data_IF_699117327362
#
_entry.id   IF_699117327362
#
_cell.length_a   1.000
_cell.length_b   1.000
_cell.length_c   1.000
_cell.angle_alpha   90.00
_cell.angle_beta   90.00
_cell.angle_gamma   90.00
#
_symmetry.space_group_name_H-M   'P 1'
#
loop_
_entity.id
_entity.type
_entity.pdbx_description
1 polymer ?
#
# COMPACT_ATOMS: atom_id res chain seq x y z
N UNK A 1 13.68 5.81 -7.83
CA UNK A 1 13.05 4.62 -8.23
C UNK A 1 14.30 3.67 -8.64
N UNK A 2 13.83 4.12 -10.34
CA UNK A 2 14.42 3.56 -11.48
C UNK A 2 15.78 2.86 -10.92
N UNK A 3 16.57 3.94 -11.33
CA UNK A 3 18.19 3.93 -10.66
C UNK A 3 18.43 2.85 -9.12
N UNK A 4 17.79 3.30 -8.18
CA UNK A 4 18.15 2.42 -7.33
C UNK A 4 17.72 0.98 -6.97
N UNK A 5 16.30 0.46 -7.94
CA UNK A 5 15.93 -0.32 -8.19
C UNK A 5 16.89 -1.49 -9.14
N UNK A 6 17.68 -0.44 -10.34
CA UNK A 6 18.32 -0.95 -11.32
C UNK A 6 19.56 -1.68 -10.56
N UNK A 7 19.94 -0.31 -9.61
CA UNK A 7 21.04 -0.89 -8.28
C UNK A 7 20.86 -1.97 -7.87
N UNK A 8 20.00 -2.19 -7.32
CA UNK A 8 19.68 -3.62 -6.44
C UNK A 8 20.14 -5.20 -7.11
N UNK A 9 19.45 -4.81 -8.69
CA UNK A 9 19.06 -5.60 -9.44
C UNK A 9 20.56 -6.05 -10.09
N UNK A 10 21.01 -5.05 -10.42
CA UNK A 10 22.56 -5.25 -10.51
C UNK A 10 23.56 -6.23 -9.72
N UNK A 11 23.31 -5.30 -8.31
CA UNK A 11 24.01 -6.49 -6.70
C UNK A 11 23.53 -7.75 -7.27
N UNK A 12 22.11 -7.89 -6.69
CA UNK A 12 21.24 -9.50 -6.39
C UNK A 12 22.39 -10.06 -7.65
N UNK A 13 22.09 -9.93 -8.84
CA UNK A 13 22.29 -10.70 -9.76
C UNK A 13 23.25 -10.37 -10.95
N UNK A 14 24.43 -10.15 -10.24
CA UNK A 14 25.69 -9.78 -10.92
C UNK A 14 25.28 -9.09 -12.38
N UNK A 15 24.42 -8.33 -12.50
CA UNK A 15 23.85 -7.67 -14.22
C UNK A 15 24.98 -6.86 -14.27
N UNK A 16 25.64 -6.69 -15.32
CA UNK A 16 25.96 -5.49 -15.83
C UNK A 16 24.88 -4.51 -16.42
N UNK A 17 24.42 -3.29 -15.72
CA UNK A 17 23.64 -2.26 -16.14
C UNK A 17 24.49 -0.98 -16.41
N UNK A 18 24.34 -0.66 -17.47
CA UNK A 18 25.03 1.00 -18.26
C UNK A 18 24.34 1.88 -16.77
N UNK A 19 25.27 2.41 -16.35
CA UNK A 19 25.26 3.35 -15.10
C UNK A 19 25.36 3.66 -13.72
N UNK A 20 25.16 2.45 -13.76
CA UNK A 20 25.32 1.62 -12.33
C UNK A 20 26.88 1.30 -11.81
N UNK A 21 27.47 2.09 -10.74
CA UNK A 21 28.61 1.12 -10.42
C UNK A 21 28.42 0.46 -9.10
N UNK A 22 28.88 -1.23 -9.15
CA UNK A 22 28.48 -2.21 -7.41
C UNK A 22 29.89 -2.25 -6.84
N UNK A 23 29.82 -1.07 -5.81
CA UNK A 23 30.61 -1.62 -4.82
C UNK A 23 30.05 -2.50 -3.64
N UNK A 24 31.30 -2.97 -2.76
CA UNK A 24 31.03 -4.30 -2.42
C UNK A 24 29.51 -4.15 -1.00
N UNK A 25 29.35 -2.52 -0.56
CA UNK A 25 28.42 -2.30 0.20
C UNK A 25 27.57 -1.28 -0.28
N UNK A 26 27.79 -0.73 -1.75
CA UNK A 26 26.97 0.18 -2.07
C UNK A 26 26.77 0.37 -3.24
N UNK A 27 26.30 0.88 -4.24
CA UNK A 27 26.18 1.51 -5.61
C UNK A 27 25.89 2.73 -5.86
N UNK A 28 27.09 3.27 -6.95
CA UNK A 28 27.08 4.47 -7.45
C UNK A 28 26.30 4.59 -8.78
N UNK A 29 24.99 5.29 -8.69
CA UNK A 29 24.66 5.51 -9.76
C UNK A 29 25.06 6.55 -10.52
N UNK A 30 25.24 7.09 -11.29
CA UNK A 30 26.38 8.11 -12.32
C UNK A 30 24.96 8.41 -13.12
N UNK A 31 24.42 9.39 -13.20
CA UNK A 31 23.25 9.76 -13.53
C UNK A 31 23.34 10.25 -15.14
N UNK A 32 23.42 9.55 -16.21
CA UNK A 32 23.77 10.17 -17.91
C UNK A 32 22.98 12.05 -17.55
N UNK A 33 23.85 13.11 -18.28
CA UNK A 33 23.32 14.51 -18.07
C UNK A 33 23.78 14.81 -16.93
N UNK A 34 23.52 14.45 -15.63
CA UNK A 34 23.59 15.49 -14.58
C UNK A 34 25.00 15.60 -12.99
N UNK A 35 25.67 14.33 -14.04
CA UNK A 35 26.89 14.50 -13.11
C UNK A 35 26.98 13.85 -11.64
N UNK A 36 25.53 13.47 -11.26
CA UNK A 36 25.29 13.66 -9.92
C UNK A 36 25.32 11.93 -9.90
N UNK A 37 26.77 12.15 -8.49
CA UNK A 37 26.75 10.55 -8.22
C UNK A 37 25.93 10.76 -7.07
N UNK A 38 24.89 9.30 -7.15
CA UNK A 38 24.07 9.04 -5.74
C UNK A 38 24.50 7.62 -5.57
N UNK A 39 24.68 7.81 -3.75
CA UNK A 39 25.18 6.28 -3.01
C UNK A 39 23.90 5.92 -2.45
N UNK A 40 23.79 4.82 -2.97
CA UNK A 40 22.60 3.62 -3.12
C UNK A 40 22.96 2.52 -1.73
N UNK A 41 23.02 2.48 -0.69
CA UNK A 41 23.15 1.81 0.02
C UNK A 41 22.52 0.70 -0.58
N UNK A 42 22.89 -0.98 -0.78
CA UNK A 42 22.36 -1.91 -0.59
C UNK A 42 21.54 -2.36 0.68
N UNK A 43 20.16 -2.20 0.94
CA UNK A 43 19.63 -2.75 2.22
C UNK A 43 17.98 -3.17 1.46
N UNK A 44 17.68 -4.10 1.81
CA UNK A 44 16.06 -4.69 1.73
C UNK A 44 14.90 -3.44 2.58
N UNK A 45 15.96 -2.46 2.94
CA UNK A 45 15.51 -0.76 3.31
C UNK A 45 14.56 -0.02 1.90
N UNK A 46 15.18 -0.68 1.42
CA UNK A 46 15.17 0.57 -0.18
C UNK A 46 13.74 -0.82 -1.04
N UNK A 47 14.09 -1.33 -0.90
CA UNK A 47 12.89 -2.36 -1.09
C UNK A 47 11.25 -1.94 -0.65
N UNK A 48 11.50 -2.20 1.00
CA UNK A 48 10.93 -1.67 1.65
C UNK A 48 10.10 -0.27 1.73
N UNK A 49 10.90 0.64 1.36
CA UNK A 49 10.72 2.00 1.27
C UNK A 49 10.18 2.20 0.11
N UNK A 50 10.68 1.53 -1.23
CA UNK A 50 9.68 2.21 -2.21
C UNK A 50 8.45 1.02 -2.32
N UNK A 51 8.08 0.20 -1.95
CA UNK A 51 7.07 -0.48 -1.70
C UNK A 51 5.65 0.72 -0.65
N UNK A 52 6.61 0.66 0.25
CA UNK A 52 5.33 1.88 1.24
C UNK A 52 5.05 2.97 0.28
N UNK A 53 5.98 3.46 -0.58
CA UNK A 53 5.32 4.53 -0.93
C UNK A 53 4.37 4.69 -2.26
N UNK A 54 4.79 3.59 -2.56
CA UNK A 54 3.74 2.46 -3.93
C UNK A 54 2.44 2.43 -3.50
N UNK A 55 2.68 1.78 -2.39
CA UNK A 55 1.32 1.65 -1.59
C UNK A 55 0.77 2.56 -1.31
N UNK A 56 0.91 3.85 -0.75
CA UNK A 56 0.19 5.03 -0.34
C UNK A 56 0.14 5.85 -1.11
N UNK A 57 0.80 5.93 -2.53
CA UNK A 57 0.07 6.68 -3.59
C UNK A 57 -1.27 6.01 -3.94
N UNK A 58 -1.25 4.34 -4.19
CA UNK A 58 -2.17 3.75 -4.56
C UNK A 58 -3.57 4.18 -3.57
N UNK A 59 -2.96 3.88 -2.00
CA UNK A 59 -3.83 4.29 -1.67
C UNK A 59 -4.54 5.55 -1.22
N UNK A 60 -3.76 7.00 -1.35
CA UNK A 60 -4.63 8.13 -1.41
C UNK A 60 -5.19 8.39 -2.63
N UNK A 61 -5.18 7.64 -3.87
CA UNK A 61 -5.76 7.97 -5.07
C UNK A 61 -7.29 6.93 -5.12
N UNK A 62 -6.91 6.07 -4.13
CA UNK A 62 -8.04 4.83 -3.45
C UNK A 62 -9.21 6.25 -2.06
N UNK A 63 -8.27 6.77 -1.52
CA UNK A 63 -9.34 7.61 -0.57
C UNK A 63 -9.63 8.86 -1.63
N UNK A 64 -9.37 9.07 -2.14
CA UNK A 64 -9.84 10.78 -3.95
C UNK A 64 -10.81 9.79 -3.71
N UNK A 65 -10.65 8.32 -4.21
CA UNK A 65 -12.30 7.99 -4.91
C UNK A 65 -13.28 7.43 -4.22
N UNK A 66 -12.69 7.17 -2.80
CA UNK A 66 -13.68 7.14 -1.60
C UNK A 66 -14.63 7.92 -1.01
N UNK A 67 -14.46 9.29 -1.45
CA UNK A 67 -14.71 11.00 -1.22
C UNK A 67 -15.50 11.17 -1.81
N UNK A 68 -15.41 10.68 -3.13
CA UNK A 68 -16.24 11.09 -4.38
C UNK A 68 -17.41 10.33 -4.44
N UNK A 69 -17.54 9.33 -3.42
CA UNK A 69 -19.00 8.43 -3.14
C UNK A 69 -19.72 9.13 -3.03
N UNK A 70 -19.37 10.28 -1.69
CA UNK A 70 -20.33 10.78 -0.44
C UNK A 70 -21.09 11.98 -1.31
N UNK A 71 -19.94 12.86 -2.27
CA UNK A 71 -20.22 13.93 -3.15
C UNK A 71 -21.02 13.50 -4.29
N UNK A 72 -21.73 11.91 -4.50
CA UNK A 72 -22.43 11.80 -5.50
C UNK A 72 -24.03 12.29 -5.16
N UNK A 73 -25.31 12.33 -6.35
CA UNK A 73 -26.23 12.65 -5.90
C UNK A 73 -27.00 10.85 -5.48
N UNK A 74 -25.96 10.02 -6.05
CA UNK A 74 -26.25 8.65 -6.03
C UNK A 74 -25.67 7.85 -5.19
N UNK A 75 -25.56 7.53 -4.19
CA UNK A 75 -24.41 6.60 -3.27
C UNK A 75 -24.92 5.14 -3.15
N UNK A 76 -25.92 4.55 -3.46
CA UNK A 76 -26.22 3.17 -3.75
C UNK A 76 -26.06 2.51 -4.84
N UNK A 77 -25.24 2.88 -6.09
CA UNK A 77 -25.67 2.52 -6.98
C UNK A 77 -23.84 1.66 -6.88
N UNK A 78 -23.86 0.44 -7.72
CA UNK A 78 -22.87 -1.06 -7.40
C UNK A 78 -21.52 -0.42 -7.79
N UNK A 79 -21.56 0.71 -8.57
CA UNK A 79 -19.80 1.40 -8.78
C UNK A 79 -19.55 2.03 -7.75
N UNK A 80 -20.25 2.61 -7.05
CA UNK A 80 -20.30 3.47 -5.26
C UNK A 80 -19.51 2.35 -4.48
N UNK A 81 -20.39 0.99 -4.39
CA UNK A 81 -20.20 0.36 -3.63
C UNK A 81 -18.59 -0.83 -4.06
N UNK A 82 -18.12 -0.80 -5.12
CA UNK A 82 -16.91 -1.46 -6.07
C UNK A 82 -15.85 -0.61 -4.86
N UNK A 83 -16.16 0.57 -5.19
CA UNK A 83 -15.07 1.84 -4.92
C UNK A 83 -14.75 1.57 -2.75
N UNK A 84 -15.90 1.33 -2.41
CA UNK A 84 -15.42 0.92 -1.11
C UNK A 84 -15.15 0.36 -0.83
N UNK A 85 -15.20 -1.18 -1.55
CA UNK A 85 -14.63 -2.85 -1.04
C UNK A 85 -13.29 -2.75 -1.90
N UNK A 86 -13.06 -1.90 -2.73
CA UNK A 86 -11.90 -1.78 -2.71
C UNK A 86 -11.19 -0.66 -1.79
N UNK A 87 -11.48 0.19 -1.65
CA UNK A 87 -10.91 0.57 -0.35
C UNK A 87 -10.73 0.36 1.31
N UNK A 88 -11.45 -1.02 1.32
CA UNK A 88 -11.73 -1.38 2.31
C UNK A 88 -10.03 -2.85 2.33
N UNK A 89 -10.39 -3.37 1.27
CA UNK A 89 -9.63 -4.30 0.93
C UNK A 89 -7.90 -3.36 1.14
N UNK A 90 -7.93 -2.57 0.54
CA UNK A 90 -6.49 -1.33 0.74
C UNK A 90 -6.45 -1.45 2.19
N UNK A 91 -6.98 -0.61 3.01
CA UNK A 91 -6.84 -0.92 4.54
C UNK A 91 -6.89 -2.17 5.03
N UNK A 92 -7.24 -3.24 4.51
CA UNK A 92 -7.00 -4.71 4.84
C UNK A 92 -4.82 -4.91 5.25
N UNK A 93 -4.39 -4.35 3.79
CA UNK A 93 -3.04 -5.28 3.70
C UNK A 93 -2.17 -4.47 4.65
N UNK A 94 -1.85 -3.56 5.69
CA UNK A 94 -0.72 -3.27 6.27
C UNK A 94 -1.25 -4.27 7.80
N UNK A 95 -2.36 -4.72 7.97
CA UNK A 95 -2.95 -5.60 8.72
C UNK A 95 -2.68 -6.98 8.73
N UNK A 96 -2.68 -7.26 7.26
CA UNK A 96 -1.94 -8.58 6.66
C UNK A 96 -0.36 -8.50 7.11
N UNK A 97 0.67 -8.28 6.38
CA UNK A 97 1.34 -7.33 6.58
C UNK A 97 2.55 -7.52 8.68
N UNK A 98 1.28 -7.02 9.27
CA UNK A 98 1.52 -7.23 10.60
C UNK A 98 1.97 -8.10 10.86
N UNK A 99 0.67 -8.49 10.61
CA UNK A 99 0.12 -10.34 11.30
C UNK A 99 1.15 -11.24 10.74
N UNK A 100 2.01 -11.38 9.18
CA UNK A 100 2.67 -11.98 8.78
C UNK A 100 4.65 -11.82 9.19
N UNK A 101 4.41 -10.60 9.68
CA UNK A 101 5.27 -10.40 10.62
C UNK A 101 5.43 -10.69 11.82
N UNK A 102 4.88 -10.44 12.45
CA UNK A 102 4.52 -11.04 13.87
C UNK A 102 4.71 -11.93 13.89
N UNK A 103 4.49 -13.01 13.27
CA UNK A 103 4.28 -14.68 13.16
C UNK A 103 5.51 -15.05 12.47
N UNK A 104 6.32 -14.50 12.32
CA UNK A 104 7.43 -14.29 11.28
C UNK A 104 8.99 -14.69 12.73
N UNK A 105 8.27 -13.16 13.46
CA UNK A 105 9.37 -13.16 14.52
C UNK A 105 8.87 -14.04 15.76
N UNK A 106 8.30 -14.38 16.28
CA UNK A 106 7.60 -15.48 16.82
C UNK A 106 7.92 -17.30 16.76
N UNK A 107 7.95 -17.65 14.99
CA UNK A 107 8.49 -18.40 14.62
C UNK A 107 10.19 -18.42 15.02
N UNK A 108 10.75 -17.39 14.81
CA UNK A 108 12.25 -17.08 14.93
C UNK A 108 12.82 -17.20 16.35
N UNK A 109 11.97 -16.76 17.82
CA UNK A 109 11.97 -16.78 18.77
C UNK A 109 12.67 -15.12 19.08
N UNK A 110 12.78 -14.71 18.40
CA UNK A 110 13.66 -13.48 18.73
C UNK A 110 12.62 -12.46 19.36
N UNK A 111 12.73 -11.23 19.97
CA UNK A 111 12.12 -10.43 20.81
C UNK A 111 11.18 -9.17 19.80
N UNK A 112 9.92 -9.49 19.90
CA UNK A 112 9.51 -8.82 19.30
C UNK A 112 9.70 -6.96 20.01
N UNK A 113 9.75 -6.24 19.63
CA UNK A 113 10.10 -4.90 19.66
C UNK A 113 8.95 -4.03 19.56
N UNK A 114 7.40 -3.68 20.21
CA UNK A 114 7.14 -3.04 19.02
C UNK A 114 6.95 -1.54 19.16
N UNK A 115 8.01 -0.95 17.60
CA UNK A 115 8.10 0.38 16.91
C UNK A 115 6.67 1.15 16.34
N UNK A 116 7.23 1.93 16.31
CA UNK A 116 5.70 2.72 15.77
C UNK A 116 5.04 2.36 14.61
N UNK A 117 5.65 2.10 13.87
CA UNK A 117 4.30 1.21 12.99
C UNK A 117 3.09 0.43 13.39
N UNK A 118 3.13 -0.04 14.74
CA UNK A 118 1.97 -0.36 15.08
C UNK A 118 0.47 0.77 15.31
N UNK A 119 0.88 2.20 15.19
CA UNK A 119 0.07 3.10 15.38
C UNK A 119 -0.57 3.69 14.02
N UNK A 120 0.22 3.16 12.91
CA UNK A 120 -0.05 3.50 11.21
C UNK A 120 -1.11 2.16 10.73
N UNK A 121 -0.81 1.15 11.34
CA UNK A 121 -1.88 0.40 11.47
C UNK A 121 -3.08 -0.32 11.93
N UNK A 122 -2.89 0.44 13.39
CA UNK A 122 -4.12 0.59 13.97
C UNK A 122 -5.17 1.77 13.18
N UNK A 123 -4.65 2.63 12.89
CA UNK A 123 -4.90 3.70 11.51
C UNK A 123 -5.91 3.18 11.09
N UNK A 124 -5.72 2.19 10.16
CA UNK A 124 -5.78 1.18 8.97
C UNK A 124 -6.79 0.21 9.67
N UNK A 125 -6.62 -0.35 10.50
CA UNK A 125 -7.50 -0.99 10.97
C UNK A 125 -9.22 -0.26 11.72
N UNK A 126 -8.88 1.03 12.43
CA UNK A 126 -10.13 1.88 12.81
C UNK A 126 -10.53 2.10 11.13
N UNK A 127 -9.85 2.88 10.16
CA UNK A 127 -10.73 2.81 9.04
C UNK A 127 -10.98 1.77 8.23
N UNK A 128 -10.56 0.73 7.92
CA UNK A 128 -11.50 -0.70 7.83
C UNK A 128 -12.60 -0.57 8.54
N UNK A 129 -12.17 -0.51 9.41
CA UNK A 129 -13.88 -1.32 10.40
C UNK A 129 -15.53 -0.18 10.46
N UNK A 130 -14.55 1.18 10.02
CA UNK A 130 -15.84 2.48 9.84
C UNK A 130 -15.95 1.98 8.57
N UNK A 131 -15.29 1.73 7.36
CA UNK A 131 -15.94 1.60 6.14
C UNK A 131 -16.58 -0.18 5.94
N UNK A 132 -16.30 -0.78 6.61
CA UNK A 132 -17.02 -2.25 7.23
C UNK A 132 -18.53 -1.47 7.26
N UNK A 133 -18.61 -0.92 8.21
CA UNK A 133 -20.09 -0.63 9.12
C UNK A 133 -20.56 0.11 7.79
N UNK A 134 -20.42 1.35 7.15
CA UNK A 134 -20.91 1.92 6.23
C UNK A 134 -21.19 1.13 5.11
N UNK A 135 -20.37 0.06 4.45
CA UNK A 135 -20.76 -1.02 3.52
C UNK A 135 -22.21 -1.65 3.53
N UNK A 136 -21.97 -2.03 4.91
CA UNK A 136 -23.21 -3.01 5.55
C UNK A 136 -24.66 -1.58 5.53
N UNK A 137 -24.79 -0.88 6.10
CA UNK A 137 -25.84 0.27 5.58
C UNK A 137 -26.28 0.23 4.26
N UNK A 138 -25.08 0.89 3.36
CA UNK A 138 -25.58 1.08 2.29
C UNK A 138 -25.84 -0.06 1.38
N UNK A 139 -25.62 -1.63 1.45
CA UNK A 139 -25.95 -2.51 1.25
C UNK A 139 -27.31 -2.91 1.10
N UNK A 140 -27.74 -2.46 2.66
CA UNK A 140 -29.14 -2.59 3.14
C UNK A 140 -30.15 -1.89 2.82
N UNK A 141 -29.70 -0.34 2.59
CA UNK A 141 -30.42 0.45 1.76
C UNK A 141 -30.64 0.35 0.36
N UNK A 142 -29.13 0.45 -0.87
CA UNK A 142 -29.65 -0.87 -1.69
C UNK A 142 -30.88 -1.69 -2.04
N UNK A 143 -30.90 -2.38 -1.13
CA UNK A 143 -31.69 -4.09 -1.26
C UNK A 143 -32.94 -3.50 -1.18
N UNK A 144 -33.39 -2.37 0.07
CA UNK A 144 -34.90 -1.67 0.43
C UNK A 144 -34.73 -0.81 -0.78
N UNK A 145 -34.06 -0.04 -1.74
CA UNK A 145 -34.35 0.53 -2.57
C UNK A 145 -35.09 -0.33 -3.98
N UNK A 146 -34.36 -1.50 -3.89
CA UNK A 146 -34.63 -2.64 -5.02
C UNK A 146 -35.93 -2.76 -5.23
N UNK A 147 -36.78 -3.19 -3.55
CA UNK A 147 -37.48 -4.06 -3.23
C UNK A 147 -38.82 -2.82 -3.85
N UNK A 148 -38.69 -0.78 -3.41
CA UNK A 148 -39.53 -0.05 -3.47
C UNK A 148 -39.87 -0.10 -5.00
N UNK A 149 -38.90 -0.09 -5.89
CA UNK A 149 -38.77 0.23 -7.31
C UNK A 149 -39.48 -0.60 -8.07
N UNK A 150 -39.17 -2.34 -7.01
CA UNK A 150 -40.40 -3.07 -8.13
C UNK A 150 -41.90 -3.07 -7.61
N UNK A 151 -42.14 -2.34 -6.39
CA UNK A 151 -43.44 -2.28 -6.22
C UNK A 151 -44.54 -0.73 -6.12
N UNK A 152 -43.40 -0.31 -7.00
CA UNK A 152 -44.18 0.95 -7.84
C UNK A 152 -44.35 0.88 -8.93
#
# INVERSE_FOLDING_TARGET
>A
MVFSILSYFAYKFDMQIPFVEVLESHSKVNVPLLELRINVPFSYSIIIMWSAMLYYTIYFYALKNFFKVFIKKNMFETKSLKRLRFFLKLNLIPIIYIIIFTVSFLLRGDTFSPQDDYFIVFAHLVVAFLIYLYLDILKKGKHVQEENDLTI
#
